data_IF_541997694405
#
_entry.id   IF_541997694405
#
_cell.length_a   1.000
_cell.length_b   1.000
_cell.length_c   1.000
_cell.angle_alpha   90.00
_cell.angle_beta   90.00
_cell.angle_gamma   90.00
#
_symmetry.space_group_name_H-M   'P 1'
#
loop_
_entity.id
_entity.type
_entity.pdbx_description
1 polymer ?
#
# COMPACT_ATOMS: atom_id res chain seq x y z
N UNK A 1 -14.41 12.02 6.47
CA UNK A 1 -12.77 12.18 6.44
C UNK A 1 -12.31 10.41 6.26
N UNK A 2 -11.43 10.22 5.56
CA UNK A 2 -11.26 9.19 5.80
C UNK A 2 -9.95 8.73 6.75
N UNK A 3 -9.55 7.50 6.87
CA UNK A 3 -8.09 7.36 8.08
C UNK A 3 -7.32 6.30 6.93
N UNK A 4 -6.27 6.42 7.83
CA UNK A 4 -4.99 4.84 7.28
C UNK A 4 -5.20 3.86 7.78
N UNK A 5 -5.20 2.84 7.14
CA UNK A 5 -5.14 1.13 7.48
C UNK A 5 -4.01 0.86 7.53
N UNK A 6 -3.36 0.19 8.52
CA UNK A 6 -2.63 -0.64 8.21
C UNK A 6 -2.82 -2.10 7.76
N UNK A 7 -1.61 -2.58 7.14
CA UNK A 7 -2.29 -3.99 6.58
C UNK A 7 -0.75 -5.05 6.37
N UNK A 8 -0.56 -5.91 7.59
CA UNK A 8 0.63 -6.63 7.55
C UNK A 8 0.50 -7.59 6.17
N UNK A 9 0.87 -8.23 5.39
CA UNK A 9 0.98 -9.00 3.83
C UNK A 9 2.17 -10.01 4.24
N UNK A 10 3.15 -9.30 4.75
CA UNK A 10 4.47 -10.43 5.20
C UNK A 10 4.21 -11.88 6.23
N UNK A 11 3.17 -11.75 7.04
CA UNK A 11 2.99 -12.34 8.49
C UNK A 11 2.84 -13.82 8.21
N UNK A 12 3.02 -14.76 8.63
CA UNK A 12 3.28 -16.43 7.79
C UNK A 12 4.29 -16.08 6.59
N UNK A 13 4.92 -15.13 6.33
CA UNK A 13 5.82 -15.50 5.05
C UNK A 13 4.93 -16.18 4.10
N UNK A 14 3.97 -15.56 3.54
CA UNK A 14 3.20 -15.78 3.00
C UNK A 14 3.88 -16.16 1.62
N UNK A 15 3.45 -17.28 0.20
CA UNK A 15 3.43 -17.44 -0.96
C UNK A 15 3.06 -16.03 -1.76
N UNK A 16 3.32 -15.37 -2.60
CA UNK A 16 3.13 -13.95 -3.29
C UNK A 16 1.64 -14.60 -3.87
N UNK A 17 0.74 -15.65 -4.27
CA UNK A 17 -0.35 -15.46 -4.45
C UNK A 17 -1.46 -14.87 -3.42
N UNK A 18 -1.15 -15.92 -2.08
CA UNK A 18 -2.02 -15.58 -0.91
C UNK A 18 -1.67 -13.85 -0.55
N UNK A 19 -0.30 -13.35 -0.91
CA UNK A 19 -0.50 -11.90 -1.27
C UNK A 19 -1.54 -11.37 -1.32
N UNK A 20 -1.37 -11.00 -2.90
CA UNK A 20 -1.99 -10.78 -3.28
C UNK A 20 -3.50 -10.73 -3.08
N UNK A 21 -3.98 -12.44 -2.72
CA UNK A 21 -5.52 -12.04 -2.15
C UNK A 21 -5.71 -11.71 -1.29
N UNK A 22 -4.84 -11.36 -0.02
CA UNK A 22 -4.62 -10.82 1.03
C UNK A 22 -4.89 -9.43 0.66
N UNK A 23 -4.36 -8.66 -0.42
CA UNK A 23 -4.53 -7.22 -0.77
C UNK A 23 -5.74 -7.11 -1.11
N UNK A 24 -6.24 -8.26 -1.98
CA UNK A 24 -7.86 -7.98 -2.59
C UNK A 24 -9.10 -7.68 -1.03
N UNK A 25 -8.16 -8.84 -0.52
CA UNK A 25 -9.70 -8.71 0.98
C UNK A 25 -9.33 -7.50 1.74
N UNK A 26 -8.35 -6.89 1.83
CA UNK A 26 -7.93 -5.81 2.73
C UNK A 26 -8.50 -4.38 1.82
N UNK A 27 -8.58 -4.48 0.43
CA UNK A 27 -9.52 -3.17 -0.61
C UNK A 27 -10.87 -3.14 0.08
N UNK A 28 -11.32 -4.63 -0.11
CA UNK A 28 -12.71 -4.60 0.44
C UNK A 28 -12.73 -4.37 1.16
N UNK A 29 -12.39 -4.80 2.32
CA UNK A 29 -12.68 -4.49 3.78
C UNK A 29 -12.21 -3.23 4.36
N UNK A 30 -11.06 -2.93 3.86
CA UNK A 30 -10.81 -1.27 4.05
C UNK A 30 -11.99 -0.39 3.30
N UNK A 31 -12.65 -0.68 2.52
CA UNK A 31 -13.78 0.32 2.19
C UNK A 31 -14.77 0.19 2.93
N UNK A 32 -15.00 -0.96 3.26
CA UNK A 32 -16.94 -0.82 4.25
C UNK A 32 -16.27 -0.67 5.32
N UNK A 33 -15.20 -0.45 6.16
CA UNK A 33 -14.59 0.03 7.17
C UNK A 33 -14.45 2.10 7.11
N UNK A 34 -14.35 2.53 5.70
CA UNK A 34 -14.24 3.64 5.50
C UNK A 34 -12.82 4.18 5.43
N UNK A 35 -12.32 3.27 5.22
CA UNK A 35 -10.52 3.63 4.95
C UNK A 35 -10.45 4.56 3.69
N UNK A 36 -9.41 5.25 3.68
CA UNK A 36 -9.10 5.81 2.66
C UNK A 36 -8.10 5.69 2.01
N UNK A 37 -7.10 5.17 2.75
CA UNK A 37 -6.10 4.71 2.34
C UNK A 37 -5.05 3.15 3.22
N UNK A 38 -5.20 2.57 2.49
CA UNK A 38 -4.31 1.26 3.19
C UNK A 38 -2.92 1.55 3.00
N UNK A 39 -2.07 1.26 3.95
CA UNK A 39 -0.53 0.53 4.16
C UNK A 39 -0.26 -0.48 4.07
N UNK A 40 -0.01 -0.97 3.22
CA UNK A 40 0.46 -2.52 3.20
C UNK A 40 1.89 -2.79 3.49
N UNK A 41 2.29 -3.33 4.16
CA UNK A 41 3.58 -3.98 4.73
C UNK A 41 4.14 -5.52 3.57
N UNK A 42 4.82 -5.09 3.11
CA UNK A 42 5.52 -6.37 2.32
C UNK A 42 6.60 -7.29 2.27
N UNK A 43 7.26 -6.14 3.25
CA UNK A 43 8.86 -6.14 3.28
C UNK A 43 9.76 -5.83 1.63
N UNK A 44 11.21 -5.79 2.37
CA UNK A 44 11.65 -5.40 1.14
C UNK A 44 12.65 -6.95 0.45
N UNK A 45 12.29 -7.81 0.82
CA UNK A 45 12.83 -9.12 0.28
C UNK A 45 14.07 -9.60 0.10
N UNK A 46 14.37 -9.17 1.08
CA UNK A 46 16.16 -9.58 1.47
C UNK A 46 16.79 -10.68 1.53
N UNK A 47 15.58 -11.86 1.52
CA UNK A 47 15.79 -13.17 1.62
C UNK A 47 15.15 -13.83 -0.15
N UNK A 48 14.86 -13.12 -0.50
CA UNK A 48 14.13 -13.42 -1.73
C UNK A 48 12.46 -13.36 -1.88
N UNK A 49 11.83 -14.14 -0.61
CA UNK A 49 10.19 -14.15 -0.91
C UNK A 49 9.51 -12.80 -0.41
N UNK A 50 10.10 -12.13 0.29
CA UNK A 50 9.13 -10.61 0.61
C UNK A 50 9.66 -9.40 -1.29
N UNK A 51 10.92 -9.87 -1.65
CA UNK A 51 11.13 -9.30 -2.86
C UNK A 51 9.80 -9.81 -4.06
N UNK A 52 9.52 -10.67 -4.11
CA UNK A 52 8.49 -11.23 -4.70
C UNK A 52 7.11 -10.64 -4.52
N UNK A 53 6.78 -10.95 -3.10
CA UNK A 53 5.13 -10.50 -2.50
C UNK A 53 5.09 -8.96 -2.63
N UNK A 54 6.52 -8.00 -3.11
CA UNK A 54 6.57 -6.70 -3.00
C UNK A 54 5.75 -6.70 -4.39
N UNK A 55 6.82 -7.21 -5.22
CA UNK A 55 6.62 -7.25 -7.21
C UNK A 55 5.28 -7.50 -7.26
N UNK A 56 4.57 -9.03 -6.95
CA UNK A 56 3.81 -9.60 -7.36
C UNK A 56 2.37 -8.60 -6.80
N UNK A 57 2.39 -8.11 -5.87
CA UNK A 57 0.86 -7.20 -5.28
C UNK A 57 1.41 -5.57 -6.32
N UNK A 58 2.33 -5.45 -6.34
CA UNK A 58 2.19 -3.90 -6.66
C UNK A 58 1.92 -4.46 -8.40
N UNK A 59 2.30 -5.46 -9.22
CA UNK A 59 1.33 -5.22 -10.47
C UNK A 59 0.39 -5.57 -10.58
N UNK A 60 -0.58 -6.20 -9.16
CA UNK A 60 -2.09 -6.32 -8.78
C UNK A 60 -2.80 -5.08 -8.92
N UNK A 61 -2.03 -3.77 -8.11
CA UNK A 61 -2.40 -2.73 -7.91
C UNK A 61 -2.52 -1.80 -8.92
N UNK A 62 -1.38 -1.92 -9.80
CA UNK A 62 -0.99 -1.53 -11.11
C UNK A 62 -2.42 -1.83 -12.08
N UNK A 63 -2.89 -3.28 -11.76
CA UNK A 63 -4.07 -3.63 -12.58
C UNK A 63 -5.49 -3.13 -11.97
N UNK A 64 -5.50 -3.35 -10.88
CA UNK A 64 -6.77 -2.58 -10.30
C UNK A 64 -6.86 -1.01 -10.21
N UNK A 65 -5.74 -0.18 -10.71
CA UNK A 65 -5.67 1.26 -10.76
C UNK A 65 -6.42 1.19 -12.03
N UNK A 66 -6.01 1.05 -13.01
CA UNK A 66 -6.30 0.41 -14.56
C UNK A 66 -7.83 0.50 -14.96
N UNK A 67 -8.35 -0.60 -14.08
CA UNK A 67 -9.49 -1.21 -13.80
C UNK A 67 -10.40 -0.26 -12.97
N UNK A 68 -10.31 1.08 -12.41
CA UNK A 68 -10.91 1.58 -11.59
C UNK A 68 -11.45 1.57 -9.88
N UNK A 69 -10.96 0.01 -10.06
CA UNK A 69 -11.18 -0.52 -8.72
C UNK A 69 -10.24 0.04 -7.36
N UNK A 70 -9.20 1.25 -7.48
CA UNK A 70 -8.52 2.25 -6.41
C UNK A 70 -8.46 3.08 -7.44
N UNK A 71 -8.01 4.33 -6.67
CA UNK A 71 -7.67 5.80 -7.46
C UNK A 71 -5.78 5.86 -7.58
N UNK A 72 -5.21 5.13 -6.62
CA UNK A 72 -4.22 5.22 -6.68
C UNK A 72 -3.01 4.36 -6.19
N UNK A 73 -1.95 3.98 -6.39
CA UNK A 73 -0.98 3.95 -5.52
C UNK A 73 0.22 4.57 -5.13
N UNK A 74 1.14 4.03 -4.06
CA UNK A 74 2.30 5.06 -4.01
C UNK A 74 3.36 4.19 -3.13
N UNK A 75 4.31 3.93 -4.20
CA UNK A 75 5.38 2.26 -3.35
C UNK A 75 5.77 3.43 -2.52
N UNK A 76 6.03 2.67 -1.20
CA UNK A 76 6.90 3.67 0.22
C UNK A 76 8.31 4.46 -0.21
N UNK A 77 9.19 3.97 -1.53
CA UNK A 77 10.16 4.25 -1.67
C UNK A 77 10.05 6.01 -2.08
N UNK A 78 8.74 6.12 -2.94
CA UNK A 78 8.12 7.52 -3.56
C UNK A 78 7.50 8.23 -2.26
N UNK A 79 7.04 8.15 -1.26
CA UNK A 79 6.32 8.52 -0.51
C UNK A 79 7.20 9.51 0.13
N UNK A 80 6.70 10.61 -0.18
CA UNK A 80 7.51 12.14 -0.02
C UNK A 80 6.66 12.77 -0.21
N UNK A 81 6.87 13.95 0.81
CA UNK A 81 6.72 15.56 0.56
C UNK A 81 6.73 15.90 -0.91
N UNK A 82 8.03 15.62 -1.80
CA UNK A 82 8.09 16.09 -2.87
C UNK A 82 7.68 15.64 -4.02
N UNK A 83 6.77 14.69 -3.89
CA UNK A 83 6.21 13.63 -4.72
C UNK A 83 4.78 13.72 -4.61
N UNK A 84 4.22 14.14 -5.97
CA UNK A 84 3.06 14.72 -6.54
C UNK A 84 1.92 13.99 -5.58
N UNK A 85 1.74 12.70 -6.18
CA UNK A 85 0.84 11.82 -5.49
C UNK A 85 0.68 11.73 -4.25
N UNK A 86 1.95 11.75 -3.47
CA UNK A 86 1.88 11.40 -1.79
C UNK A 86 1.00 13.31 -1.39
N UNK A 87 1.51 14.56 -2.29
CA UNK A 87 0.72 15.33 -1.68
C UNK A 87 -0.64 15.53 -2.04
N UNK A 88 -1.23 14.98 -2.64
CA UNK A 88 -2.61 14.61 -2.82
C UNK A 88 -3.28 13.88 -2.17
N UNK A 89 -2.89 12.85 -1.68
CA UNK A 89 -3.31 12.01 -0.64
C UNK A 89 -3.46 12.46 0.81
N UNK A 90 -2.43 13.44 0.92
CA UNK A 90 -2.75 14.08 1.98
C UNK A 90 -3.95 14.84 2.37
N UNK A 91 -4.15 15.20 1.30
CA UNK A 91 -5.93 15.95 0.81
C UNK A 91 -6.83 14.98 1.53
N UNK A 92 -6.66 13.56 1.14
CA UNK A 92 -7.72 12.33 0.98
C UNK A 92 -7.57 11.72 2.83
N UNK A 93 -6.11 12.25 3.10
CA UNK A 93 -5.94 11.10 4.64
C UNK A 93 -4.72 11.85 5.33
N UNK A 94 -5.31 12.67 6.16
CA UNK A 94 -4.57 13.55 7.07
C UNK A 94 -3.36 12.76 7.74
N UNK A 95 -3.53 11.60 8.23
CA UNK A 95 -2.83 10.73 9.04
C UNK A 95 -1.28 10.25 8.40
N UNK A 96 -1.61 10.37 6.78
CA UNK A 96 -0.23 10.51 6.37
C UNK A 96 0.74 11.11 6.90
N UNK A 97 0.68 12.43 6.97
CA UNK A 97 1.66 13.53 7.29
C UNK A 97 1.93 13.02 8.24
N UNK A 98 2.00 12.24 9.18
CA UNK A 98 2.19 11.96 10.94
C UNK A 98 2.72 10.24 11.02
N UNK A 99 2.95 9.83 9.24
CA UNK A 99 3.44 8.30 8.89
C UNK A 99 5.03 8.35 9.44
N UNK A 100 5.33 7.44 9.26
CA UNK A 100 6.78 7.47 9.81
C UNK A 100 7.68 7.29 8.87
N UNK A 101 6.65 6.66 7.91
CA UNK A 101 7.78 6.33 6.91
C UNK A 101 7.90 7.47 5.74
N UNK A 102 7.11 8.61 5.80
CA UNK A 102 7.03 9.85 5.36
C UNK A 102 8.78 10.20 4.90
N UNK A 103 9.18 10.15 3.69
CA UNK A 103 10.46 10.87 3.68
C UNK A 103 11.46 9.97 3.95
N UNK A 104 11.41 8.68 3.71
CA UNK A 104 12.24 7.56 4.39
C UNK A 104 12.70 6.44 3.27
N UNK A 105 12.18 6.39 2.39
CA UNK A 105 12.10 5.84 1.21
C UNK A 105 12.41 4.55 1.58
N UNK A 106 11.15 4.01 2.14
CA UNK A 106 10.83 2.42 3.00
C UNK A 106 10.51 1.55 1.64
N UNK A 107 10.57 0.88 0.82
CA UNK A 107 10.37 0.07 -0.40
C UNK A 107 10.15 -0.99 0.16
N UNK A 108 9.42 -1.25 1.68
CA UNK A 108 9.16 -2.37 2.31
C UNK A 108 7.67 -2.47 2.39
N UNK A 109 6.82 -0.73 2.01
CA UNK A 109 5.35 -0.67 2.32
C UNK A 109 4.75 -0.12 0.88
N UNK A 110 3.46 -0.30 0.53
CA UNK A 110 2.98 0.51 -0.68
C UNK A 110 1.95 0.88 0.32
N UNK A 111 1.63 2.04 -0.13
CA UNK A 111 0.22 2.72 0.04
C UNK A 111 -0.63 3.17 -0.85
N UNK A 112 -1.94 2.56 -0.53
CA UNK A 112 -3.29 2.68 -1.32
C UNK A 112 -4.38 3.31 -1.12
N UNK A 113 -4.28 3.91 -2.34
CA UNK A 113 -5.33 5.25 -2.26
C UNK A 113 -6.70 4.80 -2.60
N UNK A 114 -8.18 4.56 -1.80
CA UNK A 114 -9.13 3.93 -2.04
C UNK A 114 -9.67 5.20 -2.59
#
# INVERSE_FOLDING_TARGET
MGYLKEVNLKYDMPAADLAVRRTTYAIQNGRALGASVLKLIHGYGSHGKGGRIRTEVRAYLERQKRCGQIRDFIPGERFSIFDEATRGAFLRCEDLRRDPDLDRSNNGVTFVLL
#
